data_IF_972646376747
#
_entry.id   IF_972646376747
#
_cell.length_a   1.000
_cell.length_b   1.000
_cell.length_c   1.000
_cell.angle_alpha   90.00
_cell.angle_beta   90.00
_cell.angle_gamma   90.00
#
_symmetry.space_group_name_H-M   'P 1'
#
loop_
_entity.id
_entity.type
_entity.pdbx_description
1 polymer ?
#
# COMPACT_ATOMS: atom_id res chain seq x y z
N UNK A 1 2.09 4.75 -30.13
CA UNK A 1 0.65 4.52 -28.42
C UNK A 1 0.49 3.55 -28.83
N UNK A 2 0.64 2.68 -27.64
CA UNK A 2 -0.37 1.59 -26.99
C UNK A 2 -1.51 1.27 -27.31
N UNK A 3 -2.55 0.76 -28.12
CA UNK A 3 -3.70 0.56 -27.37
C UNK A 3 -4.15 -0.47 -26.58
N UNK A 4 -4.02 -0.56 -25.14
CA UNK A 4 -4.57 -1.72 -24.87
C UNK A 4 -5.93 -2.08 -24.30
N UNK A 5 -6.25 -2.76 -25.46
CA UNK A 5 -7.85 -3.68 -25.64
C UNK A 5 -8.42 -3.57 -24.30
N UNK A 6 -8.86 -2.90 -24.03
CA UNK A 6 -10.16 -3.45 -22.63
C UNK A 6 -11.16 -4.32 -23.04
N UNK A 7 -10.37 -5.56 -23.23
CA UNK A 7 -11.80 -7.04 -23.46
C UNK A 7 -11.98 -7.24 -22.50
N UNK A 8 -13.53 -7.68 -22.35
CA UNK A 8 -14.47 -7.96 -21.90
C UNK A 8 -14.98 -8.53 -20.48
N UNK A 9 -16.53 -8.18 -20.11
CA UNK A 9 -16.57 -8.75 -18.84
C UNK A 9 -16.02 -9.99 -18.01
N UNK A 10 -15.53 -10.80 -18.86
CA UNK A 10 -15.02 -12.52 -18.82
C UNK A 10 -13.81 -12.32 -17.65
N UNK A 11 -14.09 -12.51 -16.15
CA UNK A 11 -12.82 -13.28 -15.68
C UNK A 11 -11.98 -13.89 -16.13
N UNK A 12 -10.88 -13.78 -16.05
CA UNK A 12 -10.01 -15.06 -17.01
C UNK A 12 -9.74 -16.35 -16.36
N UNK A 13 -10.70 -16.71 -14.99
CA UNK A 13 -10.47 -17.36 -14.16
C UNK A 13 -12.33 -17.82 -13.50
N UNK A 14 -12.34 -19.13 -13.12
CA UNK A 14 -13.88 -19.85 -12.52
C UNK A 14 -13.20 -19.31 -11.17
N UNK A 15 -14.14 -18.27 -10.14
CA UNK A 15 -13.74 -18.21 -8.66
C UNK A 15 -13.96 -19.39 -7.41
N UNK A 16 -14.17 -20.77 -8.42
CA UNK A 16 -14.06 -21.88 -8.02
C UNK A 16 -12.90 -22.51 -7.65
N UNK A 17 -11.40 -21.92 -8.44
CA UNK A 17 -10.34 -22.13 -7.71
C UNK A 17 -9.99 -21.18 -6.97
N UNK A 18 -10.90 -20.27 -6.91
CA UNK A 18 -9.58 -19.30 -5.91
C UNK A 18 -10.23 -19.31 -4.72
N UNK A 19 -9.52 -19.13 -3.97
CA UNK A 19 -9.50 -18.67 -2.38
C UNK A 19 -9.83 -17.14 -2.27
N UNK A 20 -10.86 -16.93 -1.68
CA UNK A 20 -11.37 -15.67 -1.16
C UNK A 20 -10.05 -15.30 -0.33
N UNK A 21 -10.18 -13.78 -0.28
CA UNK A 21 -8.76 -13.47 0.84
C UNK A 21 -9.95 -12.18 1.53
N UNK A 22 -10.81 -11.76 0.82
CA UNK A 22 -11.46 -10.25 2.06
C UNK A 22 -12.37 -9.13 0.38
N UNK A 23 -12.75 -8.95 1.10
CA UNK A 23 -13.41 -7.88 0.66
C UNK A 23 -13.10 -6.25 0.91
N UNK A 24 -13.31 -4.88 0.45
CA UNK A 24 -13.34 -3.94 0.88
C UNK A 24 -13.86 -2.70 -0.28
N UNK A 25 -14.15 -1.27 -0.03
CA UNK A 25 -14.91 -0.74 -0.33
C UNK A 25 -15.12 -0.75 -2.02
N UNK A 26 -14.11 -0.45 -2.48
CA UNK A 26 -13.71 -1.37 -4.00
C UNK A 26 -14.19 -2.19 -4.91
N UNK A 27 -14.11 -3.63 -3.74
CA UNK A 27 -14.59 -4.65 -4.29
C UNK A 27 -13.51 -6.26 -3.61
N UNK A 28 -13.70 -6.96 -4.16
CA UNK A 28 -12.90 -8.45 -3.77
C UNK A 28 -11.52 -8.88 -4.21
N UNK A 29 -11.15 -9.41 -3.24
CA UNK A 29 -9.81 -10.02 -3.61
C UNK A 29 -9.94 -11.45 -3.31
N UNK A 30 -9.30 -12.11 -4.35
CA UNK A 30 -9.23 -13.91 -4.43
C UNK A 30 -7.96 -14.00 -4.79
N UNK A 31 -6.93 -15.32 -4.40
CA UNK A 31 -6.19 -15.72 -4.67
C UNK A 31 -5.94 -16.73 -5.43
N UNK A 32 -5.63 -16.90 -6.85
CA UNK A 32 -5.44 -17.59 -7.82
C UNK A 32 -4.30 -19.28 -7.51
N UNK A 33 -5.21 -20.33 -8.13
CA UNK A 33 -3.86 -21.26 -8.21
C UNK A 33 -2.36 -21.17 -8.35
N UNK A 34 -2.20 -19.92 -9.39
CA UNK A 34 -0.59 -19.73 -9.77
C UNK A 34 -0.32 -19.17 -8.77
N UNK A 35 -0.98 -18.52 -7.22
CA UNK A 35 -0.10 -17.62 -6.54
C UNK A 35 -0.53 -16.25 -6.41
N UNK A 36 -0.85 -16.19 -7.55
CA UNK A 36 -1.28 -14.48 -7.44
C UNK A 36 -2.64 -13.99 -7.59
N UNK A 37 -2.75 -12.74 -7.21
CA UNK A 37 -3.65 -12.07 -6.64
C UNK A 37 -4.86 -11.72 -7.82
N UNK A 38 -6.02 -12.15 -7.61
CA UNK A 38 -7.29 -11.51 -8.57
C UNK A 38 -8.41 -10.32 -7.68
N UNK A 39 -7.88 -9.27 -8.31
CA UNK A 39 -9.05 -8.13 -7.54
C UNK A 39 -10.04 -7.84 -8.42
N UNK A 40 -11.25 -8.10 -8.11
CA UNK A 40 -12.34 -7.58 -8.93
C UNK A 40 -13.24 -6.85 -8.17
N UNK A 41 -13.25 -5.92 -9.13
CA UNK A 41 -13.89 -4.32 -8.58
C UNK A 41 -15.26 -4.32 -8.71
N UNK A 42 -15.80 -3.27 -8.05
CA UNK A 42 -17.11 -2.85 -8.19
C UNK A 42 -17.58 -1.41 -9.28
N UNK A 43 -16.61 -1.34 -9.84
CA UNK A 43 -16.84 -0.32 -10.75
C UNK A 43 -15.63 -0.24 -11.70
N UNK A 44 -15.55 0.11 -13.28
CA UNK A 44 -14.62 0.13 -13.98
C UNK A 44 -13.98 1.52 -13.77
N UNK A 45 -14.19 2.33 -13.25
CA UNK A 45 -13.68 3.67 -13.14
C UNK A 45 -12.56 3.13 -11.55
N UNK A 46 -12.86 2.73 -10.84
CA UNK A 46 -12.07 2.33 -9.37
C UNK A 46 -10.76 1.02 -10.05
N UNK A 47 -11.11 0.56 -11.10
CA UNK A 47 -10.29 -0.59 -11.87
C UNK A 47 -9.42 -0.06 -12.37
N UNK A 48 -9.59 1.37 -13.31
CA UNK A 48 -8.94 1.74 -14.41
C UNK A 48 -7.77 2.96 -13.16
N UNK A 49 -8.40 3.62 -11.85
CA UNK A 49 -7.71 4.26 -11.36
C UNK A 49 -6.62 3.56 -10.83
N UNK A 50 -6.75 2.44 -9.66
CA UNK A 50 -5.55 1.88 -9.48
C UNK A 50 -4.79 0.70 -10.37
N UNK A 51 -5.07 0.87 -11.68
CA UNK A 51 -4.42 0.24 -12.35
C UNK A 51 -3.45 1.61 -13.19
N UNK A 52 -3.43 2.17 -13.31
CA UNK A 52 -3.08 3.96 -13.35
C UNK A 52 -2.22 4.40 -12.48
N UNK A 53 -2.53 3.85 -11.07
CA UNK A 53 -1.81 4.07 -9.90
C UNK A 53 -0.43 3.34 -9.98
N UNK A 54 -0.74 1.65 -9.90
CA UNK A 54 -0.10 0.59 -10.09
C UNK A 54 1.11 1.01 -10.96
N UNK A 55 0.56 1.02 -12.16
CA UNK A 55 1.56 1.01 -13.68
C UNK A 55 2.52 2.33 -13.41
N UNK A 56 2.41 3.76 -12.34
CA UNK A 56 3.27 4.73 -12.50
C UNK A 56 4.02 4.58 -11.34
N UNK A 57 3.91 3.31 -10.45
CA UNK A 57 5.30 2.62 -9.77
C UNK A 57 5.74 1.55 -9.51
N UNK A 58 5.67 0.94 -10.89
CA UNK A 58 5.56 -0.66 -10.99
C UNK A 58 7.67 -0.69 -10.85
N UNK A 59 7.93 0.39 -11.12
CA UNK A 59 9.20 0.04 -10.70
C UNK A 59 9.83 0.29 -9.11
N UNK A 60 8.95 0.25 -8.42
CA UNK A 60 9.19 0.34 -7.15
C UNK A 60 9.06 -1.01 -6.38
N UNK A 61 9.57 -1.48 -5.15
CA UNK A 61 9.52 -2.92 -4.74
C UNK A 61 8.49 -2.58 -3.58
N UNK A 62 7.54 -1.44 -3.17
CA UNK A 62 6.71 -1.38 -2.28
C UNK A 62 5.08 -1.33 -2.48
N UNK A 63 5.43 -1.62 -4.01
CA UNK A 63 3.94 -1.97 -4.89
C UNK A 63 3.92 -3.71 -5.06
N UNK A 64 2.64 -3.93 -4.83
CA UNK A 64 2.56 -5.44 -6.13
C UNK A 64 2.98 -4.98 -7.96
N UNK A 65 3.39 -5.71 -8.23
CA UNK A 65 3.11 -5.60 -10.05
C UNK A 65 2.29 -6.08 -10.94
N UNK A 66 1.31 -5.64 -11.51
CA UNK A 66 0.11 -5.71 -12.62
C UNK A 66 0.76 -6.80 -13.62
N UNK A 67 -0.03 -8.11 -13.44
CA UNK A 67 0.26 -9.29 -14.71
C UNK A 67 -1.15 -8.20 -15.78
N UNK A 68 -2.25 -8.56 -15.01
CA UNK A 68 -3.30 -8.31 -16.56
C UNK A 68 -4.01 -7.45 -15.70
N UNK A 69 -4.97 -6.51 -16.59
CA UNK A 69 -5.86 -5.75 -16.53
C UNK A 69 -7.15 -5.62 -17.51
N UNK A 70 -8.34 -5.89 -16.53
CA UNK A 70 -9.84 -5.92 -17.58
C UNK A 70 -10.66 -5.02 -17.18
N UNK A 71 -12.07 -5.02 -17.59
CA UNK A 71 -12.75 -3.83 -17.53
C UNK A 71 -13.20 -3.58 -16.04
N UNK A 72 -13.51 -4.82 -15.29
CA UNK A 72 -13.53 -4.67 -13.53
C UNK A 72 -12.68 -5.51 -12.95
N UNK A 73 -11.68 -6.18 -13.38
CA UNK A 73 -10.66 -6.64 -12.62
C UNK A 73 -8.78 -6.01 -12.56
N UNK A 74 -8.14 -6.49 -11.99
CA UNK A 74 -6.82 -6.97 -11.86
C UNK A 74 -5.97 -8.17 -11.28
N UNK A 75 -5.25 -8.71 -12.18
CA UNK A 75 -4.79 -9.74 -11.68
C UNK A 75 -2.83 -8.83 -11.48
N UNK A 76 -2.47 -9.21 -10.40
CA UNK A 76 -1.29 -8.54 -9.65
C UNK A 76 -0.30 -9.37 -8.38
N UNK A 77 0.37 -9.02 -8.57
CA UNK A 77 1.04 -9.78 -7.25
C UNK A 77 0.33 -10.13 -6.01
N UNK A 78 0.06 -11.13 -5.25
CA UNK A 78 0.01 -11.58 -4.14
C UNK A 78 0.68 -10.92 -2.66
N UNK A 79 0.29 -10.16 -2.30
CA UNK A 79 0.89 -9.43 -0.93
C UNK A 79 0.61 -10.72 0.26
N UNK A 80 1.22 -11.19 0.67
CA UNK A 80 1.43 -12.05 1.89
C UNK A 80 2.08 -11.02 3.51
N UNK A 81 2.26 -11.84 4.16
CA UNK A 81 2.67 -10.98 5.52
C UNK A 81 2.15 -11.01 6.47
N UNK A 82 2.07 -10.18 7.31
CA UNK A 82 1.03 -9.87 8.35
C UNK A 82 1.22 -8.02 8.46
N UNK A 83 -0.17 -7.81 8.34
CA UNK A 83 -1.29 -6.52 8.57
C UNK A 83 -0.22 -5.57 9.26
N UNK A 84 0.78 -4.91 9.31
CA UNK A 84 1.28 -3.50 10.26
C UNK A 84 0.97 -3.32 11.40
N UNK A 85 -0.54 -3.43 11.83
CA UNK A 85 -1.43 -3.05 13.30
C UNK A 85 -1.14 -4.31 13.73
N UNK A 86 -1.31 -5.46 13.28
CA UNK A 86 -1.05 -7.13 13.72
C UNK A 86 0.35 -6.97 14.40
N UNK A 87 1.28 -6.65 13.01
CA UNK A 87 2.59 -6.70 13.86
C UNK A 87 3.19 -5.80 14.66
N UNK A 88 2.63 -4.35 14.42
CA UNK A 88 3.58 -3.45 15.74
C UNK A 88 2.84 -4.17 17.05
N UNK A 89 1.31 -4.80 17.10
CA UNK A 89 0.94 -5.39 18.38
C UNK A 89 1.68 -6.72 18.90
N UNK A 90 2.09 -7.41 17.37
CA UNK A 90 2.51 -8.89 18.07
C UNK A 90 4.31 -8.69 18.31
N UNK A 91 5.04 -7.53 17.64
CA UNK A 91 6.27 -7.35 17.79
C UNK A 91 7.02 -5.85 18.34
N UNK A 92 6.42 -5.10 18.99
CA UNK A 92 6.53 -3.93 19.36
C UNK A 92 7.50 -2.93 18.03
N UNK A 93 7.25 -1.30 18.11
CA UNK A 93 8.46 -0.75 17.52
C UNK A 93 9.64 -1.03 17.42
N UNK A 94 10.42 -1.35 16.25
CA UNK A 94 11.67 -1.59 15.88
C UNK A 94 12.26 -0.76 15.43
N UNK A 95 13.81 -0.32 15.80
CA UNK A 95 14.27 0.62 15.13
C UNK A 95 14.13 0.19 13.33
N UNK A 96 14.48 -0.61 13.15
CA UNK A 96 14.39 -0.95 12.00
C UNK A 96 13.31 -0.80 10.88
N UNK A 97 12.31 -0.88 11.50
CA UNK A 97 10.63 -0.94 10.82
C UNK A 97 10.54 0.87 10.47
N UNK A 98 10.79 1.69 12.03
CA UNK A 98 10.95 3.34 11.34
C UNK A 98 11.45 3.88 10.31
N UNK A 99 13.08 2.72 10.11
CA UNK A 99 13.63 2.96 8.83
C UNK A 99 13.23 2.56 7.43
N UNK A 100 12.18 1.46 7.52
CA UNK A 100 11.53 0.95 6.63
C UNK A 100 10.51 1.24 6.24
N UNK A 101 9.76 2.56 6.95
CA UNK A 101 8.90 3.18 6.80
C UNK A 101 9.73 4.23 6.09
N UNK A 102 10.19 4.97 6.31
CA UNK A 102 11.03 6.13 5.98
C UNK A 102 11.64 6.11 4.68
N UNK A 103 12.07 4.65 3.79
CA UNK A 103 12.62 4.37 2.75
C UNK A 103 11.80 4.14 2.49
N UNK A 104 10.51 3.80 2.14
CA UNK A 104 8.98 3.62 1.77
C UNK A 104 8.79 5.38 1.44
N UNK A 105 8.49 6.42 2.31
CA UNK A 105 8.20 7.56 1.99
C UNK A 105 9.07 8.09 0.90
N UNK A 106 10.21 7.98 1.29
CA UNK A 106 11.68 8.53 0.10
C UNK A 106 11.31 8.30 -1.20
N UNK A 107 10.93 7.09 -1.21
CA UNK A 107 10.06 6.25 -2.54
C UNK A 107 8.96 6.61 -3.00
N UNK A 108 8.34 7.05 -2.62
CA UNK A 108 6.96 7.83 -3.01
C UNK A 108 7.43 9.36 -3.29
N UNK A 109 8.40 10.09 -2.36
CA UNK A 109 8.31 10.80 -2.86
C UNK A 109 9.42 10.86 -4.60
N UNK A 110 10.28 10.07 -4.81
CA UNK A 110 10.57 9.63 -6.03
C UNK A 110 9.97 9.64 -6.95
N UNK A 111 8.81 8.76 -6.77
CA UNK A 111 7.69 8.46 -7.84
C UNK A 111 7.10 10.02 -7.87
N UNK A 112 7.25 11.16 -7.27
CA UNK A 112 6.07 12.44 -7.80
C UNK A 112 4.52 12.31 -6.84
N UNK A 113 4.41 11.30 -5.97
CA UNK A 113 3.64 11.32 -4.83
C UNK A 113 3.50 12.81 -3.76
N UNK A 114 2.68 13.63 -4.13
CA UNK A 114 2.22 15.05 -2.99
C UNK A 114 2.03 14.36 -2.11
N UNK A 115 1.14 13.48 -1.94
CA UNK A 115 0.26 12.87 -1.19
C UNK A 115 0.93 11.98 -0.52
N UNK A 116 2.23 12.02 0.40
CA UNK A 116 2.72 10.70 0.99
C UNK A 116 2.04 10.04 2.20
N UNK A 117 0.70 9.39 2.15
CA UNK A 117 -0.37 9.15 2.94
C UNK A 117 -0.41 7.64 3.00
N UNK A 118 0.28 6.94 3.89
CA UNK A 118 0.19 5.40 3.89
C UNK A 118 -0.69 5.07 5.52
N UNK A 119 -2.04 3.88 4.90
CA UNK A 119 -2.65 3.82 6.01
C UNK A 119 -2.54 2.30 6.55
N UNK A 120 -2.72 1.92 7.73
CA UNK A 120 -2.36 0.57 8.44
C UNK A 120 -3.09 -0.69 7.33
N UNK A 121 -4.47 -0.50 7.27
CA UNK A 121 -5.21 -1.49 6.48
C UNK A 121 -3.94 -1.95 5.05
N UNK A 122 -3.78 -1.26 4.65
CA UNK A 122 -3.18 -1.51 3.08
C UNK A 122 -1.57 -1.29 2.89
N UNK A 123 -0.80 -1.77 4.36
CA UNK A 123 0.57 -1.20 4.82
C UNK A 123 0.78 -2.98 5.20
N UNK A 124 1.23 -3.51 5.01
CA UNK A 124 1.87 -5.07 4.97
C UNK A 124 3.35 -5.59 5.55
N UNK A 125 4.26 -6.09 6.17
CA UNK A 125 5.04 -6.58 6.57
C UNK A 125 5.31 -7.95 5.86
N UNK A 126 6.01 -7.93 5.30
CA UNK A 126 6.58 -9.47 5.00
C UNK A 126 7.63 -10.28 5.34
N UNK A 127 7.67 -11.75 5.55
CA UNK A 127 8.63 -12.42 6.34
C UNK A 127 9.83 -12.35 6.48
N UNK A 128 10.01 -11.28 5.83
CA UNK A 128 11.79 -10.98 5.34
C UNK A 128 11.64 -9.12 6.44
N UNK A 129 10.64 -9.20 6.52
CA UNK A 129 10.71 -7.47 7.11
C UNK A 129 10.11 -6.77 6.29
N UNK A 130 10.43 -6.94 5.09
CA UNK A 130 10.30 -5.66 3.62
C UNK A 130 9.16 -5.19 3.73
N UNK A 131 8.57 -3.98 2.93
CA UNK A 131 7.25 -3.21 3.68
C UNK A 131 6.50 -3.58 2.02
N UNK A 132 5.07 -3.43 2.02
CA UNK A 132 4.42 -3.62 0.85
C UNK A 132 3.06 -2.87 0.88
N UNK A 133 2.92 -2.09 -0.18
CA UNK A 133 1.48 -1.51 -0.03
C UNK A 133 0.34 -1.94 -1.07
N UNK A 134 -0.63 -2.40 -0.65
CA UNK A 134 -1.97 -3.06 -1.96
C UNK A 134 -2.48 -1.93 -2.15
N UNK A 135 -3.08 -0.99 -1.35
CA UNK A 135 -3.88 -0.13 -2.64
C UNK A 135 -2.75 1.59 -2.25
N UNK A 136 -2.26 1.70 -3.21
CA UNK A 136 -1.71 3.44 -3.10
C UNK A 136 -3.05 4.19 -3.71
N UNK A 137 -3.36 5.08 -3.21
CA UNK A 137 -4.09 6.31 -3.81
C UNK A 137 -3.28 7.25 -3.94
N UNK A 138 -3.36 7.80 -5.22
CA UNK A 138 -3.28 9.26 -5.72
C UNK A 138 -3.83 10.12 -6.09
N UNK A 139 -3.39 10.89 -4.68
CA UNK A 139 -4.13 12.46 -4.79
C UNK A 139 -3.12 13.82 -5.15
N UNK A 140 -3.20 13.72 -6.60
CA UNK A 140 -2.44 14.61 -7.29
C UNK A 140 -2.43 15.85 -6.44
N UNK A 141 -3.87 16.12 -6.02
CA UNK A 141 -4.94 17.55 -5.68
C UNK A 141 -4.37 18.06 -4.62
N UNK A 142 -3.84 17.60 -3.27
CA UNK A 142 -3.31 17.36 -2.30
C UNK A 142 -1.72 17.21 -1.85
N UNK A 143 -1.38 18.44 -1.15
CA UNK A 143 0.10 18.11 -0.93
C UNK A 143 0.19 18.02 0.66
N UNK A 144 0.57 16.44 1.04
CA UNK A 144 0.67 16.39 2.36
C UNK A 144 1.80 15.62 2.53
N UNK A 145 2.84 16.09 2.88
CA UNK A 145 4.19 16.02 2.91
C UNK A 145 4.97 14.99 3.96
N UNK A 146 3.73 14.23 4.55
CA UNK A 146 3.82 13.23 5.32
C UNK A 146 2.82 12.29 5.86
N UNK A 147 2.61 11.15 6.43
CA UNK A 147 1.73 10.08 6.43
C UNK A 147 0.78 10.25 8.34
N UNK A 148 0.12 10.96 7.51
CA UNK A 148 -1.06 11.89 8.14
C UNK A 148 -2.17 10.80 9.35
N UNK A 149 -2.25 9.68 8.40
CA UNK A 149 -2.93 8.74 8.83
C UNK A 149 -2.17 7.93 9.88
N UNK A 150 -0.99 7.36 9.23
CA UNK A 150 -0.21 6.44 10.10
C UNK A 150 0.50 6.94 11.06
N UNK A 151 0.60 7.96 11.23
CA UNK A 151 1.17 8.49 12.53
C UNK A 151 -0.10 8.92 13.32
N UNK A 152 -1.56 9.27 13.17
CA UNK A 152 -2.72 9.12 13.64
C UNK A 152 -2.64 7.74 14.27
N UNK A 153 -2.22 6.88 14.08
CA UNK A 153 -2.97 5.41 14.31
C UNK A 153 -1.56 5.26 14.83
N UNK A 154 -0.27 5.66 14.76
CA UNK A 154 0.81 5.27 16.09
C UNK A 154 0.50 5.97 17.09
N UNK A 155 0.01 7.12 17.22
CA UNK A 155 -0.63 7.70 18.34
C UNK A 155 -1.54 6.61 19.23
N UNK A 156 -2.16 6.60 18.69
CA UNK A 156 -3.47 5.67 19.03
C UNK A 156 -3.04 4.62 20.25
N UNK A 157 -1.79 3.79 19.08
CA UNK A 157 -1.14 2.61 19.62
C UNK A 157 -0.17 2.79 20.99
N UNK A 158 -0.01 3.86 21.13
CA UNK A 158 1.25 4.98 22.01
C UNK A 158 2.01 4.71 21.70
N UNK A 159 2.55 4.47 20.18
CA UNK A 159 3.93 4.13 19.73
C UNK A 159 4.57 5.64 19.02
N UNK A 160 4.30 6.68 19.04
CA UNK A 160 4.56 7.96 18.42
C UNK A 160 5.60 8.31 18.54
N UNK A 161 5.52 8.71 20.22
CA UNK A 161 6.68 9.38 20.42
C UNK A 161 7.93 8.93 20.79
N UNK A 162 8.22 7.19 20.06
CA UNK A 162 9.33 6.14 20.39
C UNK A 162 10.09 6.68 18.70
N UNK A 163 8.48 6.35 17.82
CA UNK A 163 8.39 6.76 16.31
C UNK A 163 9.61 7.89 16.12
N UNK A 164 8.70 8.87 16.58
CA UNK A 164 9.19 10.08 15.75
C UNK A 164 10.68 10.48 16.39
N UNK A 165 11.30 10.14 17.81
CA UNK A 165 12.46 10.07 18.39
C UNK A 165 13.38 9.35 17.61
N UNK A 166 13.10 7.98 17.06
CA UNK A 166 13.73 7.06 16.61
C UNK A 166 14.03 7.95 15.16
N UNK A 167 12.89 8.55 14.39
CA UNK A 167 12.67 8.65 13.13
C UNK A 167 13.56 10.62 12.84
N UNK A 168 13.88 11.07 14.18
CA UNK A 168 14.39 12.35 13.86
C UNK A 168 16.18 11.79 14.25
N UNK A 169 16.52 10.53 14.77
CA UNK A 169 18.08 10.16 15.20
C UNK A 169 18.41 9.91 13.50
N UNK A 170 17.96 8.80 13.42
CA UNK A 170 17.64 8.14 11.52
C UNK A 170 17.64 9.03 10.56
N UNK A 171 16.97 9.99 10.33
CA UNK A 171 16.21 10.87 9.37
C UNK A 171 16.02 12.13 9.64
N UNK A 172 17.02 12.89 10.31
CA UNK A 172 16.33 14.05 10.70
C UNK A 172 16.08 14.94 10.22
N UNK A 173 16.05 15.16 8.35
CA UNK A 173 15.52 15.63 7.48
C UNK A 173 14.34 15.50 6.77
N UNK A 174 13.57 14.47 7.16
CA UNK A 174 12.10 14.18 7.46
C UNK A 174 11.25 15.41 8.37
N UNK A 175 12.01 15.72 9.23
CA UNK A 175 11.12 16.75 10.83
C UNK A 175 9.97 16.64 10.70
N UNK A 176 8.87 15.05 11.15
CA UNK A 176 7.72 14.68 11.50
C UNK A 176 7.59 15.50 12.42
N UNK A 177 8.03 15.51 13.32
CA UNK A 177 7.70 15.96 14.87
C UNK A 177 7.14 17.63 15.03
N UNK A 178 7.78 18.40 13.84
CA UNK A 178 6.87 19.53 13.52
C UNK A 178 5.22 19.49 13.09
N UNK A 179 4.90 18.47 12.53
CA UNK A 179 3.63 18.11 12.53
C UNK A 179 2.71 17.22 12.93
N UNK A 180 3.35 16.91 14.11
CA UNK A 180 2.45 16.23 15.10
C UNK A 180 2.82 16.95 16.63
N UNK A 181 1.68 17.08 17.19
CA UNK A 181 1.55 17.60 18.42
C UNK A 181 1.46 16.23 19.53
N UNK A 182 2.96 16.34 19.73
CA UNK A 182 3.28 15.50 21.17
C UNK A 182 2.63 16.14 22.33
N UNK A 183 1.53 15.68 22.90
CA UNK A 183 0.76 16.06 24.15
C UNK A 183 1.08 15.22 25.16
#
# INVERSE_FOLDING_TARGET
MRNWCIHSRKIPISLRHCKYLGEGHSGQVYLMPDGRALKIFNSSDSCRNEYDILKSVEKSRYFPKVYEVGKYYIIRDYVGGMNVEKYLKKYGLSREFVIKVADLIDDMKKMGFKKLEIRFPHLFVQEDGSLMVIDPRKSYEQNIPYPKSFLKKLKKMGMLEQFIKILDEERPCMNWGKYVKIK
#
